data_IF_876068855408
#
_entry.id   IF_876068855408
#
_cell.length_a   1.000
_cell.length_b   1.000
_cell.length_c   1.000
_cell.angle_alpha   90.00
_cell.angle_beta   90.00
_cell.angle_gamma   90.00
#
_symmetry.space_group_name_H-M   'P 1'
#
loop_
_entity.id
_entity.type
_entity.pdbx_description
1 polymer ?
#
# COMPACT_ATOMS: atom_id res chain seq x y z
N UNK A 1 10.26 14.70 33.89
CA UNK A 1 10.77 15.31 32.80
C UNK A 1 10.26 14.21 31.38
N UNK A 2 9.37 15.54 31.02
CA UNK A 2 9.21 15.37 29.77
C UNK A 2 10.20 14.67 28.82
N UNK A 3 10.45 13.72 27.91
CA UNK A 3 11.46 12.95 27.08
C UNK A 3 10.74 14.00 25.56
N UNK A 4 11.05 14.61 25.29
CA UNK A 4 10.78 15.17 23.80
C UNK A 4 11.50 14.29 23.20
N UNK A 5 10.94 13.10 22.06
CA UNK A 5 11.50 12.67 20.95
C UNK A 5 11.74 13.02 20.35
N UNK A 6 12.70 13.12 19.62
CA UNK A 6 12.71 14.53 18.46
C UNK A 6 12.07 13.84 17.29
N UNK A 7 11.49 14.52 16.50
CA UNK A 7 10.89 14.04 15.73
C UNK A 7 11.80 13.83 13.65
N UNK A 8 11.49 12.75 13.36
CA UNK A 8 12.90 12.48 12.42
C UNK A 8 11.43 12.69 11.23
N UNK A 9 12.77 12.90 10.06
CA UNK A 9 12.07 13.61 8.68
C UNK A 9 12.31 12.06 7.64
N UNK A 10 11.56 12.34 7.20
CA UNK A 10 11.59 11.05 5.76
C UNK A 10 12.34 10.46 5.15
N UNK A 11 13.82 11.55 4.73
CA UNK A 11 15.14 11.22 4.38
C UNK A 11 16.11 10.71 5.60
N UNK A 12 16.23 11.14 6.82
CA UNK A 12 16.55 10.35 7.65
C UNK A 12 15.89 9.04 8.14
N UNK A 13 14.80 8.64 8.12
CA UNK A 13 13.71 7.48 8.14
C UNK A 13 14.45 6.54 7.49
N UNK A 14 14.60 7.28 5.84
CA UNK A 14 15.11 6.22 4.73
C UNK A 14 16.78 5.80 5.01
N UNK A 15 17.48 6.47 5.50
CA UNK A 15 19.02 6.92 5.91
C UNK A 15 18.83 5.38 6.66
N UNK A 16 18.00 5.59 8.05
CA UNK A 16 18.41 4.97 9.23
C UNK A 16 18.29 2.89 8.93
N UNK A 17 18.77 1.99 9.50
CA UNK A 17 18.94 0.72 9.97
C UNK A 17 17.95 0.56 10.77
N UNK A 18 16.70 -0.34 9.88
CA UNK A 18 15.75 -0.46 10.71
C UNK A 18 15.87 -2.43 10.98
N UNK A 19 15.44 -2.99 12.16
CA UNK A 19 15.59 -4.13 12.92
C UNK A 19 14.36 -4.89 12.49
N UNK A 20 13.20 -3.76 12.06
CA UNK A 20 11.28 -4.08 12.31
C UNK A 20 11.29 -3.66 10.96
N UNK A 21 10.56 -4.09 10.39
CA UNK A 21 9.33 -3.64 9.16
C UNK A 21 8.54 -2.35 10.25
N UNK A 22 8.91 -1.17 9.71
CA UNK A 22 8.42 0.00 10.72
C UNK A 22 7.80 1.35 9.28
N UNK A 23 7.27 1.96 10.22
CA UNK A 23 6.78 3.25 8.95
C UNK A 23 7.26 4.33 10.13
N UNK A 24 7.37 5.59 9.39
CA UNK A 24 7.13 7.30 9.59
C UNK A 24 6.11 7.65 9.85
N UNK A 25 5.37 8.14 11.01
CA UNK A 25 4.29 8.75 11.59
C UNK A 25 4.08 9.81 11.98
N UNK A 26 4.19 11.23 11.33
CA UNK A 26 4.42 12.44 11.96
C UNK A 26 5.73 12.76 12.81
N UNK A 27 6.46 12.12 11.63
CA UNK A 27 8.25 11.91 12.33
C UNK A 27 7.99 11.19 13.61
N UNK A 28 7.49 10.04 13.56
CA UNK A 28 7.38 9.15 15.15
C UNK A 28 7.67 7.96 13.97
N UNK A 29 8.61 6.93 14.48
CA UNK A 29 8.92 5.98 14.30
C UNK A 29 8.10 4.59 14.53
N UNK A 30 6.90 3.75 14.12
CA UNK A 30 6.25 2.75 14.72
C UNK A 30 6.67 1.68 13.81
N UNK A 31 7.34 0.65 15.12
CA UNK A 31 7.46 -1.06 14.56
C UNK A 31 6.41 -1.70 14.17
N UNK A 32 5.99 -2.38 13.08
CA UNK A 32 4.85 -2.97 12.84
C UNK A 32 5.62 -4.54 13.50
N UNK A 33 4.13 -5.04 13.02
CA UNK A 33 4.34 -6.48 13.30
C UNK A 33 4.62 -7.11 12.05
N UNK A 34 5.26 -8.31 12.33
CA UNK A 34 5.60 -9.35 11.29
C UNK A 34 4.17 -10.12 11.03
N UNK A 35 4.01 -9.86 9.56
CA UNK A 35 2.82 -10.67 8.74
C UNK A 35 2.91 -12.17 8.94
N UNK A 36 1.51 -12.83 9.28
CA UNK A 36 1.64 -14.19 9.08
C UNK A 36 1.28 -14.72 7.68
N UNK A 37 1.64 -15.95 7.44
CA UNK A 37 1.93 -16.70 6.03
C UNK A 37 0.48 -16.45 5.45
N UNK A 38 -0.52 -16.31 6.01
CA UNK A 38 -1.94 -16.10 4.95
C UNK A 38 -1.86 -14.70 4.23
N UNK A 39 -1.78 -13.90 5.66
CA UNK A 39 -1.60 -12.62 4.64
C UNK A 39 -0.35 -12.64 3.49
N UNK A 40 0.99 -13.26 3.84
CA UNK A 40 2.09 -13.08 2.87
C UNK A 40 2.03 -13.73 1.56
N UNK A 41 0.40 -14.63 1.99
CA UNK A 41 0.19 -15.35 0.49
C UNK A 41 -0.57 -14.65 -0.52
N UNK A 42 -1.28 -14.09 0.43
CA UNK A 42 -2.47 -12.61 -0.11
C UNK A 42 -1.67 -11.73 -1.07
N UNK A 43 -0.71 -11.02 0.04
CA UNK A 43 0.30 -10.32 -0.48
C UNK A 43 1.30 -10.56 -2.09
N UNK A 44 1.68 -11.90 -1.85
CA UNK A 44 2.18 -12.62 -3.31
C UNK A 44 1.08 -13.16 -4.63
N UNK A 45 -0.28 -12.96 -4.10
CA UNK A 45 -1.22 -13.29 -4.75
C UNK A 45 -1.80 -11.87 -6.04
N UNK A 46 -1.35 -10.82 -5.04
CA UNK A 46 -1.94 -10.00 -5.70
C UNK A 46 -1.26 -9.21 -6.16
N UNK A 47 0.45 -9.02 -6.04
CA UNK A 47 1.46 -8.97 -6.98
C UNK A 47 1.82 -10.01 -7.88
N UNK A 48 1.49 -11.03 -8.15
CA UNK A 48 1.30 -11.86 -9.24
C UNK A 48 0.21 -11.19 -10.72
N UNK A 49 -1.17 -11.27 -9.84
CA UNK A 49 -1.70 -11.18 -10.35
C UNK A 49 -1.74 -9.50 -11.35
N UNK A 50 -1.35 -8.25 -10.45
CA UNK A 50 -1.36 -6.93 -11.36
C UNK A 50 0.27 -7.22 -11.53
N UNK A 51 1.50 -8.12 -11.62
CA UNK A 51 1.80 -8.09 -12.38
C UNK A 51 1.91 -8.72 -13.74
N UNK A 52 0.95 -9.36 -13.43
CA UNK A 52 1.03 -10.33 -14.96
C UNK A 52 -0.56 -9.64 -16.08
N UNK A 53 -1.08 -8.80 -15.40
CA UNK A 53 -1.97 -7.74 -15.70
C UNK A 53 -1.12 -6.36 -16.81
N UNK A 54 0.41 -6.10 -15.94
CA UNK A 54 0.91 -5.06 -16.38
C UNK A 54 1.77 -5.42 -17.21
N UNK A 55 2.11 -6.43 -17.95
CA UNK A 55 3.05 -6.78 -18.56
C UNK A 55 1.85 -7.01 -20.15
N UNK A 56 0.70 -6.69 -19.87
CA UNK A 56 0.06 -6.39 -20.99
C UNK A 56 -0.50 -5.34 -21.59
N UNK A 57 0.07 -4.28 -20.83
CA UNK A 57 -0.16 -2.53 -20.92
C UNK A 57 0.98 -2.11 -21.67
N UNK A 58 0.63 -1.11 -22.55
CA UNK A 58 1.31 -0.10 -23.38
C UNK A 58 2.24 0.10 -22.81
N UNK A 59 2.20 0.65 -21.61
CA UNK A 59 2.92 1.87 -20.54
C UNK A 59 2.90 0.74 -19.68
N UNK A 60 3.52 -0.28 -19.33
CA UNK A 60 3.55 -1.06 -17.71
C UNK A 60 4.03 -0.38 -16.74
N UNK A 61 3.48 -1.36 -15.62
CA UNK A 61 3.44 -0.62 -13.79
C UNK A 61 4.66 -1.63 -13.34
N UNK A 62 4.92 -0.65 -12.65
CA UNK A 62 5.76 -1.56 -11.93
C UNK A 62 5.02 -1.86 -10.27
N UNK A 63 5.37 -3.22 -10.14
CA UNK A 63 4.49 -3.27 -8.61
C UNK A 63 5.69 -3.89 -7.79
N UNK A 64 5.19 -2.94 -7.09
CA UNK A 64 6.18 -2.99 -5.79
C UNK A 64 5.94 -3.48 -4.50
N UNK A 65 6.38 -4.66 -3.77
CA UNK A 65 6.10 -5.30 -2.12
C UNK A 65 6.58 -4.98 -1.13
N UNK A 66 6.42 -5.91 -0.46
CA UNK A 66 7.32 -5.81 1.09
C UNK A 66 7.24 -4.65 2.20
N UNK A 67 6.16 -3.78 2.01
CA UNK A 67 5.62 -2.80 2.88
C UNK A 67 6.65 -1.44 2.59
N UNK A 68 7.49 -1.03 1.32
CA UNK A 68 8.15 -0.25 0.34
C UNK A 68 7.47 1.14 0.76
N UNK A 69 8.24 2.00 1.38
CA UNK A 69 7.60 2.76 1.71
C UNK A 69 7.23 4.10 0.82
N UNK A 70 5.99 4.54 1.05
CA UNK A 70 5.53 5.95 0.31
C UNK A 70 5.21 7.05 1.11
N UNK A 71 5.85 8.26 0.78
CA UNK A 71 5.76 9.53 1.15
C UNK A 71 4.11 9.71 1.14
N UNK A 72 3.70 9.98 2.24
CA UNK A 72 2.34 10.52 2.17
C UNK A 72 1.99 11.98 2.98
N UNK A 73 2.99 12.45 3.81
CA UNK A 73 3.19 13.96 4.10
C UNK A 73 4.71 14.21 4.46
N UNK A 74 4.89 15.50 3.61
CA UNK A 74 6.04 15.97 3.75
C UNK A 74 5.66 17.59 4.35
N UNK A 75 5.97 17.68 6.12
CA UNK A 75 6.29 19.21 6.60
C UNK A 75 7.48 19.00 7.40
N UNK A 76 8.11 20.10 7.37
CA UNK A 76 9.68 19.60 8.11
C UNK A 76 9.51 19.48 9.33
N UNK A 77 8.57 19.38 9.91
CA UNK A 77 8.46 18.52 11.79
C UNK A 77 7.63 17.66 12.01
N UNK A 78 7.00 16.96 10.57
CA UNK A 78 5.53 15.88 10.50
C UNK A 78 5.51 14.92 9.48
N UNK A 79 6.51 14.46 8.64
CA UNK A 79 6.92 13.54 7.60
C UNK A 79 6.53 12.55 8.25
N UNK A 80 5.51 11.92 6.93
CA UNK A 80 4.77 10.79 7.13
C UNK A 80 5.55 9.42 6.04
N UNK A 81 5.73 8.53 6.37
CA UNK A 81 6.41 7.60 5.30
C UNK A 81 5.49 5.91 5.45
N UNK A 82 4.60 5.80 4.84
CA UNK A 82 3.84 4.41 4.99
C UNK A 82 4.02 3.53 4.07
N UNK A 83 3.70 2.05 4.60
CA UNK A 83 4.78 0.70 3.95
C UNK A 83 3.06 0.57 3.76
N UNK A 84 2.60 0.65 2.71
CA UNK A 84 1.31 -0.58 1.59
C UNK A 84 2.01 -2.02 1.43
N UNK A 85 1.38 -2.51 2.05
CA UNK A 85 1.68 -4.45 1.28
C UNK A 85 2.13 -4.51 -0.09
N UNK A 86 1.17 -4.08 -1.08
CA UNK A 86 1.88 -4.06 -2.22
C UNK A 86 1.15 -2.50 -2.93
N UNK A 87 1.71 -2.01 -3.57
CA UNK A 87 1.51 -0.48 -4.63
C UNK A 87 1.70 -0.61 -6.26
N UNK A 88 1.05 0.04 -7.01
CA UNK A 88 1.32 -0.18 -7.86
C UNK A 88 1.05 1.21 -8.88
N UNK A 89 2.74 1.45 -10.24
CA UNK A 89 3.09 2.74 -9.92
C UNK A 89 3.21 2.48 -11.46
N UNK A 90 2.65 3.59 -12.62
CA UNK A 90 2.81 3.22 -13.85
C UNK A 90 4.28 3.71 -14.19
N UNK A 91 5.08 3.52 -15.03
CA UNK A 91 6.63 3.35 -14.99
C UNK A 91 7.11 4.78 -16.03
N UNK A 92 6.19 5.64 -16.25
CA UNK A 92 6.55 6.62 -16.62
C UNK A 92 6.00 7.63 -15.98
N UNK A 93 5.46 7.25 -14.56
CA UNK A 93 5.94 8.49 -13.76
C UNK A 93 6.68 8.00 -12.14
N UNK A 94 7.96 7.11 -12.86
CA UNK A 94 8.62 7.75 -12.23
C UNK A 94 9.65 8.15 -12.13
N UNK A 95 10.20 8.75 -10.93
CA UNK A 95 11.18 9.78 -10.50
C UNK A 95 12.70 9.34 -11.46
N UNK A 96 12.87 9.94 -12.55
CA UNK A 96 14.15 9.85 -12.98
C UNK A 96 13.66 8.49 -14.32
N UNK A 97 12.81 8.23 -14.33
CA UNK A 97 12.52 6.82 -14.81
C UNK A 97 13.07 5.51 -14.14
N UNK A 98 13.29 5.80 -12.87
CA UNK A 98 14.17 4.79 -12.62
C UNK A 98 13.03 4.48 -10.79
N UNK A 99 13.17 3.34 -10.01
CA UNK A 99 12.61 3.13 -8.67
C UNK A 99 13.69 3.56 -7.86
N UNK A 100 13.33 4.79 -6.95
CA UNK A 100 14.28 5.37 -6.04
C UNK A 100 14.99 4.46 -5.22
N UNK A 101 16.09 4.24 -4.22
CA UNK A 101 16.61 3.74 -3.35
C UNK A 101 15.66 3.55 -2.08
N UNK A 102 14.75 4.93 -1.95
CA UNK A 102 14.32 5.09 -0.21
C UNK A 102 12.92 4.75 -0.83
N UNK A 103 12.01 5.52 0.26
CA UNK A 103 11.00 5.45 -0.16
C UNK A 103 10.04 6.26 -1.86
N UNK A 104 9.28 6.02 -2.11
CA UNK A 104 8.73 6.40 -3.00
C UNK A 104 8.44 7.87 -2.50
N UNK A 105 8.65 8.55 -3.52
CA UNK A 105 7.86 10.31 -3.47
C UNK A 105 6.88 10.53 -4.13
N UNK A 106 6.23 9.66 -4.95
CA UNK A 106 4.96 10.20 -5.99
C UNK A 106 4.01 9.42 -5.83
N UNK A 107 3.03 10.06 -5.23
CA UNK A 107 1.81 8.63 -5.09
C UNK A 107 1.31 7.62 -6.31
N UNK A 108 1.00 6.52 -5.67
CA UNK A 108 0.78 5.19 -6.63
C UNK A 108 -0.41 5.34 -7.16
N UNK A 109 -0.56 4.63 -8.06
CA UNK A 109 -2.17 4.97 -8.51
C UNK A 109 -3.02 3.66 -7.63
N UNK A 110 -2.41 2.91 -7.37
CA UNK A 110 -3.21 1.83 -6.50
C UNK A 110 -2.13 1.06 -5.44
N UNK A 111 -2.33 1.80 -3.84
CA UNK A 111 -2.03 0.83 -3.00
C UNK A 111 -2.49 -0.22 -2.21
N UNK A 112 -2.79 -1.55 -1.65
CA UNK A 112 -3.14 -2.41 -1.11
C UNK A 112 -3.08 -2.82 0.87
N UNK A 113 -3.62 -2.58 1.11
CA UNK A 113 -3.39 -3.54 2.37
C UNK A 113 -4.21 -4.82 2.43
N UNK A 114 -3.72 -5.88 3.38
CA UNK A 114 -3.77 -6.99 3.38
C UNK A 114 -3.97 -7.35 4.95
N UNK A 115 -5.22 -7.60 5.81
CA UNK A 115 -5.56 -7.51 7.21
C UNK A 115 -4.95 -8.57 7.67
N UNK A 116 -4.33 -8.53 8.82
CA UNK A 116 -3.46 -9.08 9.42
C UNK A 116 -4.71 -9.54 10.74
N UNK A 117 -4.83 -10.58 11.64
CA UNK A 117 -5.67 -10.77 12.77
C UNK A 117 -5.68 -9.77 13.86
N UNK A 118 -4.39 -8.79 14.38
CA UNK A 118 -4.07 -7.76 14.68
C UNK A 118 -4.67 -6.43 14.42
N UNK A 119 -4.67 -6.18 13.18
CA UNK A 119 -5.10 -5.07 12.75
C UNK A 119 -6.42 -4.58 13.43
N UNK A 120 -6.28 -3.10 13.18
CA UNK A 120 -7.70 -2.60 13.88
C UNK A 120 -8.21 -1.41 12.35
N UNK A 121 -9.52 -2.01 12.51
CA UNK A 121 -10.14 -0.83 11.78
C UNK A 121 -9.59 0.54 11.41
N UNK A 122 -10.05 1.34 12.91
CA UNK A 122 -9.66 2.40 12.76
C UNK A 122 -8.44 2.74 12.12
N UNK A 123 -7.19 2.06 12.54
CA UNK A 123 -5.39 2.38 11.89
C UNK A 123 -5.82 2.17 10.87
N UNK A 124 -6.52 0.80 9.96
CA UNK A 124 -6.47 0.48 8.88
C UNK A 124 -6.67 1.85 7.77
N UNK A 125 -8.29 2.96 8.04
CA UNK A 125 -8.91 3.75 8.10
C UNK A 125 -8.00 4.89 7.80
N UNK A 126 -7.39 5.14 8.89
CA UNK A 126 -6.31 6.11 9.19
C UNK A 126 -5.28 6.25 8.04
N UNK A 127 -4.60 4.85 7.42
CA UNK A 127 -3.18 4.71 6.85
C UNK A 127 -4.45 5.32 5.10
N UNK A 128 -5.42 4.55 5.39
CA UNK A 128 -6.04 4.46 3.90
C UNK A 128 -6.29 6.33 3.26
N UNK A 129 -6.53 6.71 4.35
CA UNK A 129 -7.03 8.27 4.61
C UNK A 129 -6.14 9.05 4.05
N UNK A 130 -4.77 8.95 4.50
CA UNK A 130 -3.72 9.85 4.54
C UNK A 130 -3.02 9.23 2.97
N UNK A 131 -2.89 7.77 2.52
CA UNK A 131 -2.10 7.38 1.41
C UNK A 131 -3.49 8.09 0.00
N UNK A 132 -4.36 8.00 0.33
CA UNK A 132 -5.81 8.81 -0.60
C UNK A 132 -5.31 10.34 -0.76
N UNK A 133 -4.98 10.81 0.63
CA UNK A 133 -4.52 12.45 0.46
C UNK A 133 -3.29 12.76 -0.10
N UNK A 134 -2.52 12.09 -0.08
CA UNK A 134 -1.33 11.81 -0.88
C UNK A 134 -1.13 11.76 -2.27
N UNK A 135 -2.47 11.73 -2.47
CA UNK A 135 -2.78 11.49 -4.52
C UNK A 135 -2.89 9.97 -4.89
N UNK A 136 -3.12 8.98 -3.80
CA UNK A 136 -3.24 7.49 -4.26
C UNK A 136 -4.70 7.62 -4.72
N UNK A 137 -4.97 7.34 -6.36
CA UNK A 137 -5.93 7.13 -6.89
C UNK A 137 -7.31 6.10 -6.12
N UNK A 138 -6.73 4.66 -6.20
CA UNK A 138 -7.46 4.11 -5.35
C UNK A 138 -6.72 3.07 -4.26
N UNK A 139 -7.44 2.35 -2.98
CA UNK A 139 -6.73 1.72 -2.22
C UNK A 139 -7.56 0.38 -2.00
N UNK A 140 -7.10 -0.72 -2.16
CA UNK A 140 -7.80 -2.02 -1.54
C UNK A 140 -7.63 -2.39 -0.28
N UNK A 141 -8.40 -2.77 0.50
CA UNK A 141 -8.09 -3.24 1.76
C UNK A 141 -8.69 -5.25 1.82
N UNK A 142 -7.87 -5.89 1.71
CA UNK A 142 -8.19 -7.27 1.27
C UNK A 142 -8.49 -7.82 3.06
N UNK A 143 -9.69 -8.97 2.98
CA UNK A 143 -9.78 -9.06 4.71
C UNK A 143 -9.85 -10.99 4.16
N UNK A 144 -8.28 -11.09 4.63
CA UNK A 144 -8.36 -12.66 4.09
C UNK A 144 -9.35 -14.02 5.04
N UNK A 145 -10.00 -13.00 6.36
CA UNK A 145 -10.89 -13.53 7.49
C UNK A 145 -12.17 -13.67 6.67
N UNK A 146 -12.54 -12.82 6.12
CA UNK A 146 -14.27 -12.87 5.36
C UNK A 146 -13.73 -12.98 3.47
N UNK A 147 -12.92 -13.40 3.15
CA UNK A 147 -12.48 -12.91 1.81
C UNK A 147 -13.13 -12.00 1.23
N UNK A 148 -12.70 -10.71 1.39
CA UNK A 148 -13.35 -9.59 0.76
C UNK A 148 -12.35 -8.32 0.74
N UNK A 149 -12.72 -7.93 -0.17
CA UNK A 149 -12.27 -6.71 -1.22
C UNK A 149 -13.34 -5.91 -0.60
N UNK A 150 -12.22 -4.70 0.12
CA UNK A 150 -12.70 -3.27 0.69
C UNK A 150 -12.26 -2.43 -0.69
N UNK A 151 -12.87 -1.97 -1.46
CA UNK A 151 -12.15 -0.85 -2.23
C UNK A 151 -12.70 0.78 -2.14
N UNK A 152 -11.61 1.89 -2.12
CA UNK A 152 -11.59 3.01 -1.86
C UNK A 152 -11.45 4.08 -2.44
N UNK A 153 -12.05 5.15 -2.70
CA UNK A 153 -11.62 6.16 -3.29
C UNK A 153 -11.89 7.95 -2.54
N UNK A 154 -11.06 8.62 -3.15
CA UNK A 154 -11.31 9.90 -2.69
C UNK A 154 -12.61 10.50 -2.75
N UNK A 155 -13.65 10.05 -3.55
CA UNK A 155 -15.19 11.03 -4.15
C UNK A 155 -15.74 9.88 -4.04
N UNK A 156 -15.63 8.36 -3.98
CA UNK A 156 -16.66 7.84 -3.63
C UNK A 156 -16.80 6.97 -2.43
N UNK A 157 -17.76 6.45 -1.98
CA UNK A 157 -18.63 5.69 -1.10
C UNK A 157 -17.71 4.41 -1.36
N UNK A 158 -17.28 3.70 -0.03
CA UNK A 158 -16.30 2.60 -0.63
C UNK A 158 -17.07 1.20 -0.64
N UNK A 159 -16.86 0.68 -1.05
CA UNK A 159 -17.41 -0.78 -2.14
C UNK A 159 -16.86 -1.83 -1.59
N UNK A 160 -17.73 -2.45 -1.13
CA UNK A 160 -17.32 -3.91 -0.37
C UNK A 160 -17.56 -5.35 -1.19
N UNK A 161 -16.28 -6.03 -1.88
CA UNK A 161 -16.93 -7.03 -2.91
C UNK A 161 -16.58 -8.22 -2.31
N UNK A 162 -17.66 -9.25 -2.22
CA UNK A 162 -17.86 -10.72 -2.15
C UNK A 162 -16.98 -11.89 -3.15
N UNK A 163 -16.26 -13.06 -2.60
CA UNK A 163 -15.72 -13.61 -3.18
C UNK A 163 -16.39 -14.51 -4.94
N UNK A 164 -17.37 -13.63 -4.99
CA UNK A 164 -18.00 -14.35 -5.99
C UNK A 164 -18.21 -13.07 -7.20
N UNK A 165 -17.58 -12.40 -6.46
CA UNK A 165 -17.89 -10.62 -7.52
C UNK A 165 -16.19 -10.85 -8.07
N UNK A 166 -16.61 -9.70 -8.99
CA UNK A 166 -15.14 -9.12 -9.72
C UNK A 166 -14.94 -7.88 -9.05
N UNK A 167 -13.47 -7.79 -8.99
CA UNK A 167 -12.82 -6.48 -8.65
C UNK A 167 -12.36 -6.00 -10.27
N UNK A 168 -12.39 -5.12 -10.11
CA UNK A 168 -11.81 -3.95 -11.18
C UNK A 168 -11.74 -2.50 -10.56
N UNK A 169 -11.14 -2.20 -11.36
CA UNK A 169 -10.22 -0.61 -10.93
C UNK A 169 -10.35 0.38 -11.75
N UNK A 170 -10.44 1.76 -11.44
CA UNK A 170 -10.29 2.73 -12.14
C UNK A 170 -8.84 3.73 -12.09
N UNK A 171 -7.99 3.21 -10.93
CA UNK A 171 -6.56 3.34 -11.20
C UNK A 171 -6.20 2.87 -12.26
N UNK A 172 -6.51 1.39 -12.35
CA UNK A 172 -5.41 0.56 -13.71
C UNK A 172 -6.57 -0.17 -14.52
N UNK A 173 -6.75 0.46 -15.55
CA UNK A 173 -7.73 0.35 -16.50
C UNK A 173 -7.57 -0.98 -17.23
N UNK A 174 -8.96 -1.58 -17.55
CA UNK A 174 -8.77 -2.91 -17.85
C UNK A 174 -8.59 -4.36 -17.17
N UNK A 175 -7.99 -3.59 -15.77
CA UNK A 175 -8.15 -4.92 -14.62
C UNK A 175 -9.48 -5.52 -14.74
N UNK A 176 -9.21 -6.81 -14.39
CA UNK A 176 -10.62 -7.72 -13.79
C UNK A 176 -9.92 -8.98 -12.93
N UNK A 177 -10.32 -9.22 -12.16
CA UNK A 177 -9.68 -9.99 -11.20
C UNK A 177 -10.61 -10.54 -10.38
N UNK A 178 -11.07 -11.84 -10.39
CA UNK A 178 -12.21 -12.94 -9.78
C UNK A 178 -11.42 -12.80 -8.35
N UNK A 179 -12.27 -11.60 -7.12
CA UNK A 179 -11.87 -11.89 -5.76
C UNK A 179 -11.54 -13.40 -5.06
N UNK A 180 -12.06 -13.98 -5.66
CA UNK A 180 -11.70 -15.59 -4.97
C UNK A 180 -10.17 -15.65 -5.41
N UNK A 181 -9.66 -15.16 -6.36
CA UNK A 181 -8.46 -15.38 -7.25
C UNK A 181 -7.28 -14.55 -6.16
N UNK A 182 -7.42 -13.68 -5.42
CA UNK A 182 -6.61 -13.09 -4.34
C UNK A 182 -6.12 -14.22 -2.98
N UNK A 183 -7.59 -15.07 -2.84
CA UNK A 183 -7.05 -16.19 -1.62
C UNK A 183 -6.52 -17.47 -2.00
N UNK A 184 -6.51 -17.36 -3.53
CA UNK A 184 -6.30 -19.03 -4.06
C UNK A 184 -5.67 -19.52 -5.43
N UNK A 185 -4.76 -19.41 -5.37
CA UNK A 185 -4.21 -19.96 -6.90
C UNK A 185 -4.47 -21.13 -7.47
N UNK A 186 -5.36 -21.25 -7.65
CA UNK A 186 -5.52 -23.22 -8.45
C UNK A 186 -4.00 -23.44 -9.41
#
# INVERSE_FOLDING_TARGET
>A
MSTTTALVTADEFSAMAHERPSELIRGEIVEMTSPGSRHGQVCSNVSHLLQTWSRQQLVPYNVISNDAGVLTERDSDTDSVRGPDVYAIRHDRLPDGELPVGHMSVAPELCVEVLSPSDRWPDVLSKVSELLRAGVHEMWVIDPAHRRVHVFRSDDEPTVLDPDEHLTSTALPGLVIAVQELFFLT
#
